data_IF_709850684264
#
_entry.id   IF_709850684264
#
_cell.length_a   1.000
_cell.length_b   1.000
_cell.length_c   1.000
_cell.angle_alpha   90.00
_cell.angle_beta   90.00
_cell.angle_gamma   90.00
#
_symmetry.space_group_name_H-M   'P 1'
#
loop_
_entity.id
_entity.type
_entity.pdbx_description
1 polymer ?
#
# COMPACT_ATOMS: atom_id res chain seq x y z
N UNK A 1 56.21 -54.68 38.04
CA UNK A 1 56.17 -53.16 37.18
C UNK A 1 55.22 -53.75 36.09
N UNK A 2 54.01 -53.45 35.82
CA UNK A 2 53.09 -53.54 35.06
C UNK A 2 52.63 -51.79 34.48
N UNK A 3 52.88 -51.96 33.19
CA UNK A 3 52.56 -50.48 32.31
C UNK A 3 51.42 -50.48 31.86
N UNK A 4 50.43 -50.13 32.03
CA UNK A 4 49.20 -49.79 31.07
C UNK A 4 49.17 -48.73 30.25
N UNK A 5 48.98 -48.61 28.83
CA UNK A 5 48.63 -47.79 27.86
C UNK A 5 47.99 -46.79 27.48
N UNK A 6 47.15 -45.92 27.95
CA UNK A 6 46.09 -45.27 27.54
C UNK A 6 46.29 -45.01 26.18
N UNK A 7 45.10 -45.17 25.19
CA UNK A 7 45.14 -44.65 24.17
C UNK A 7 43.45 -44.10 23.88
N UNK A 8 43.77 -43.00 23.85
CA UNK A 8 42.58 -41.78 23.55
C UNK A 8 42.21 -41.76 22.03
N UNK A 9 40.56 -41.89 22.02
CA UNK A 9 40.41 -41.33 20.87
C UNK A 9 39.32 -40.16 20.45
N UNK A 10 39.90 -39.35 20.13
CA UNK A 10 39.56 -37.98 20.11
C UNK A 10 39.18 -37.38 18.67
N UNK A 11 38.35 -38.27 18.11
CA UNK A 11 38.34 -38.28 16.47
C UNK A 11 37.12 -37.61 15.98
N UNK A 12 35.97 -37.44 16.64
CA UNK A 12 34.43 -37.41 16.47
C UNK A 12 33.79 -36.10 16.51
N UNK A 13 34.57 -35.51 17.26
CA UNK A 13 33.60 -34.21 18.03
C UNK A 13 33.82 -33.09 17.00
N UNK A 14 34.54 -32.83 16.12
CA UNK A 14 34.54 -31.80 15.47
C UNK A 14 33.78 -31.25 14.28
N UNK A 15 33.30 -32.73 13.56
CA UNK A 15 32.68 -32.76 12.25
C UNK A 15 31.06 -32.19 12.32
N UNK A 16 30.36 -32.73 13.84
CA UNK A 16 29.17 -32.32 14.21
C UNK A 16 28.60 -30.68 14.51
N UNK A 17 30.06 -29.57 14.49
CA UNK A 17 29.91 -28.15 14.48
C UNK A 17 29.76 -27.67 13.56
N UNK A 18 30.36 -28.17 12.18
CA UNK A 18 30.85 -27.53 11.57
C UNK A 18 29.97 -27.66 10.41
N UNK A 19 28.88 -28.82 10.37
CA UNK A 19 27.79 -28.77 9.91
C UNK A 19 26.24 -27.87 10.31
N UNK A 20 26.52 -27.92 11.62
CA UNK A 20 25.65 -27.09 12.61
C UNK A 20 25.89 -25.48 12.21
N UNK A 21 27.20 -25.36 12.47
CA UNK A 21 27.12 -23.86 11.84
C UNK A 21 26.82 -23.37 10.29
N UNK A 22 27.08 -24.38 10.03
CA UNK A 22 27.04 -24.01 8.18
C UNK A 22 24.88 -24.30 8.11
N UNK A 23 24.80 -24.68 8.94
CA UNK A 23 23.13 -24.35 8.46
C UNK A 23 22.30 -23.36 9.43
N UNK A 24 23.20 -22.98 10.52
CA UNK A 24 22.81 -21.39 10.93
C UNK A 24 23.01 -20.46 10.18
N UNK A 25 24.21 -20.32 9.59
CA UNK A 25 24.59 -19.36 8.57
C UNK A 25 23.58 -19.41 7.10
N UNK A 26 22.90 -20.39 6.89
CA UNK A 26 22.16 -20.62 5.68
C UNK A 26 20.56 -20.04 5.91
N UNK A 27 20.13 -20.47 7.19
CA UNK A 27 19.02 -20.14 7.85
C UNK A 27 18.67 -18.52 7.53
N UNK A 28 19.99 -17.73 8.70
CA UNK A 28 20.31 -16.19 8.88
C UNK A 28 20.23 -15.84 7.18
N UNK A 29 20.96 -16.14 6.44
CA UNK A 29 20.66 -15.32 5.07
C UNK A 29 19.45 -15.75 4.13
N UNK A 30 18.77 -16.77 4.57
CA UNK A 30 17.03 -17.01 4.12
C UNK A 30 16.67 -15.62 4.59
N UNK A 31 16.30 -15.67 5.87
CA UNK A 31 15.45 -14.72 6.32
C UNK A 31 15.92 -13.21 6.02
N UNK A 32 16.99 -12.77 5.54
CA UNK A 32 17.45 -11.53 5.45
C UNK A 32 16.95 -10.79 4.50
N UNK A 33 16.86 -11.69 3.28
CA UNK A 33 15.66 -11.46 1.81
C UNK A 33 14.44 -10.99 2.15
N UNK A 34 13.90 -11.46 3.35
CA UNK A 34 12.76 -10.88 3.56
C UNK A 34 12.24 -9.57 4.26
N UNK A 35 13.36 -9.18 4.92
CA UNK A 35 13.16 -7.73 5.26
C UNK A 35 13.41 -6.77 4.56
N UNK A 36 13.60 -6.26 3.51
CA UNK A 36 14.28 -5.49 2.55
C UNK A 36 13.48 -5.13 1.46
N UNK A 37 11.93 -5.78 1.58
CA UNK A 37 10.91 -5.28 0.70
C UNK A 37 9.84 -3.79 1.85
N UNK A 38 10.28 -3.12 2.12
CA UNK A 38 9.07 -2.21 2.80
C UNK A 38 8.18 -1.54 1.78
N UNK A 39 6.93 -3.24 2.62
CA UNK A 39 5.45 -2.61 2.01
C UNK A 39 4.84 -1.94 0.82
N UNK A 40 5.22 -2.38 0.18
CA UNK A 40 4.47 -1.91 -1.82
C UNK A 40 2.98 -2.87 -1.08
N UNK A 41 2.69 -2.56 0.23
CA UNK A 41 1.23 -3.55 0.33
C UNK A 41 0.05 -2.38 -0.85
N UNK A 42 0.22 -3.94 -2.06
CA UNK A 42 -1.03 -3.00 -2.74
C UNK A 42 -2.08 -2.70 -2.42
N UNK A 43 -2.41 -1.62 -1.71
CA UNK A 43 -3.75 -1.05 -1.66
C UNK A 43 -4.64 -0.99 -2.49
N UNK A 44 -5.36 -2.42 -2.25
CA UNK A 44 -6.54 -2.60 -3.39
C UNK A 44 -7.31 -1.20 -3.61
N UNK A 45 -7.23 -0.75 -4.85
CA UNK A 45 -8.20 0.37 -5.48
C UNK A 45 -9.85 -0.03 -5.55
N UNK A 46 -10.16 0.24 -3.81
CA UNK A 46 -11.40 -0.26 -4.06
C UNK A 46 -12.72 0.63 -4.01
N UNK A 47 -12.39 1.86 -3.84
CA UNK A 47 -14.01 2.84 -4.19
C UNK A 47 -14.19 2.76 -5.37
N UNK A 48 -13.87 2.08 -6.72
CA UNK A 48 -14.73 2.22 -7.46
C UNK A 48 -15.82 0.95 -7.51
N UNK A 49 -15.40 -0.39 -7.47
CA UNK A 49 -15.85 -1.17 -7.08
C UNK A 49 -17.15 -1.28 -5.66
N UNK A 50 -16.62 -0.90 -4.82
CA UNK A 50 -17.45 -1.19 -3.59
C UNK A 50 -17.98 0.36 -3.15
N UNK A 51 -19.15 0.21 -2.41
CA UNK A 51 -19.24 1.61 -1.19
C UNK A 51 -17.95 1.50 -0.14
N UNK A 52 -17.27 2.35 0.02
CA UNK A 52 -16.28 2.84 1.30
C UNK A 52 -16.83 3.62 2.13
N UNK A 53 -16.63 3.48 3.60
CA UNK A 53 -17.21 4.06 4.70
C UNK A 53 -16.21 4.31 5.81
N UNK A 54 -16.44 4.90 6.67
CA UNK A 54 -15.17 4.73 7.71
C UNK A 54 -14.02 5.78 7.30
N UNK A 55 -12.87 5.06 7.41
CA UNK A 55 -12.11 5.61 7.23
C UNK A 55 -11.35 4.78 5.87
N UNK A 56 -10.40 5.85 4.87
CA UNK A 56 -9.78 5.32 4.02
C UNK A 56 -8.14 5.84 3.48
N UNK A 57 -7.77 5.23 2.49
CA UNK A 57 -5.93 6.02 2.30
C UNK A 57 -6.23 6.42 0.47
N UNK A 58 -6.02 7.83 0.37
CA UNK A 58 -5.47 8.40 -0.69
C UNK A 58 -4.23 7.79 -1.38
N UNK A 59 -4.93 6.78 -2.46
CA UNK A 59 -3.81 6.61 -3.60
C UNK A 59 -3.72 7.32 -5.02
N UNK A 60 -2.73 7.33 -5.66
CA UNK A 60 -1.97 7.90 -7.04
C UNK A 60 -1.98 6.29 -7.99
N UNK A 61 -3.38 5.87 -8.20
CA UNK A 61 -3.10 4.44 -8.43
C UNK A 61 -3.29 4.67 -10.09
N UNK A 62 -2.68 3.16 -11.08
CA UNK A 62 -2.68 3.40 -12.48
C UNK A 62 -4.08 4.11 -13.32
N UNK A 63 -5.19 3.92 -12.30
CA UNK A 63 -6.28 3.95 -13.18
C UNK A 63 -6.96 5.43 -12.55
N UNK A 64 -6.54 5.71 -11.47
CA UNK A 64 -6.58 7.42 -10.57
C UNK A 64 -5.55 8.50 -11.88
N UNK A 65 -4.75 7.83 -11.89
CA UNK A 65 -3.29 8.93 -13.12
C UNK A 65 -3.89 8.92 -14.21
N UNK A 66 -4.32 7.94 -15.21
CA UNK A 66 -4.89 7.52 -15.96
C UNK A 66 -6.33 8.44 -16.40
N UNK A 67 -7.36 8.85 -15.36
CA UNK A 67 -8.15 10.15 -15.57
C UNK A 67 -8.00 11.18 -15.40
N UNK A 68 -6.93 11.47 -14.98
CA UNK A 68 -6.25 12.88 -14.77
C UNK A 68 -6.92 13.20 -13.47
N UNK A 69 -6.59 12.32 -12.16
CA UNK A 69 -7.49 12.67 -10.80
C UNK A 69 -6.20 12.43 -9.87
N UNK A 70 -5.00 12.08 -10.22
CA UNK A 70 -3.50 12.42 -9.66
C UNK A 70 -2.74 13.21 -10.45
N UNK A 71 -1.62 13.99 -9.99
CA UNK A 71 -0.35 14.42 -10.44
C UNK A 71 0.53 15.00 -9.41
N UNK A 72 1.95 15.46 -9.84
CA UNK A 72 2.62 15.79 -8.78
C UNK A 72 2.77 17.77 -8.54
N UNK A 73 2.91 17.69 -7.52
CA UNK A 73 3.42 19.41 -6.77
C UNK A 73 4.51 19.29 -6.88
N UNK A 74 5.43 20.59 -6.98
CA UNK A 74 7.33 21.15 -6.93
C UNK A 74 6.90 20.96 -5.09
N UNK A 75 7.86 20.45 -4.46
CA UNK A 75 8.06 20.36 -3.37
C UNK A 75 7.39 19.47 -2.42
N UNK A 76 5.86 19.16 -2.66
CA UNK A 76 5.02 18.33 -2.06
C UNK A 76 4.97 16.67 -2.73
N UNK A 77 5.49 16.89 -4.12
CA UNK A 77 5.30 15.28 -4.32
C UNK A 77 3.97 14.85 -5.32
N UNK A 78 3.54 13.45 -4.94
CA UNK A 78 2.45 13.19 -5.71
C UNK A 78 1.01 13.99 -4.91
N UNK A 79 0.51 14.00 -5.49
CA UNK A 79 -1.20 14.48 -5.25
C UNK A 79 -2.56 13.88 -5.91
N UNK A 80 -3.42 13.84 -5.32
CA UNK A 80 -4.93 13.34 -5.44
C UNK A 80 -5.40 14.45 -5.82
N UNK A 81 -5.59 15.14 -6.95
CA UNK A 81 -6.80 16.24 -7.19
C UNK A 81 -8.69 15.85 -6.96
N UNK A 82 -9.25 16.67 -6.45
CA UNK A 82 -10.54 16.42 -6.28
C UNK A 82 -11.19 18.11 -6.54
N UNK A 83 -12.35 18.32 -6.04
CA UNK A 83 -13.68 18.98 -5.95
C UNK A 83 -13.40 19.65 -4.48
N UNK A 84 -13.17 20.96 -3.83
CA UNK A 84 -13.47 21.32 -2.75
C UNK A 84 -14.97 21.10 -2.32
N UNK A 85 -16.05 21.95 -3.48
CA UNK A 85 -17.33 21.79 -2.73
C UNK A 85 -18.41 20.75 -3.71
N UNK A 86 -17.47 20.25 -4.53
CA UNK A 86 -18.47 18.51 -5.46
C UNK A 86 -17.71 17.86 -5.72
N UNK A 87 -18.28 16.89 -6.10
CA UNK A 87 -17.83 16.01 -7.25
C UNK A 87 -17.43 15.99 -8.82
N UNK A 88 -15.99 16.25 -8.90
CA UNK A 88 -15.59 16.53 -10.43
C UNK A 88 -14.43 15.52 -11.12
N UNK A 89 -14.65 15.36 -12.33
CA UNK A 89 -13.68 14.97 -12.99
C UNK A 89 -12.29 16.22 -13.43
N UNK A 90 -13.08 17.09 -13.65
CA UNK A 90 -12.09 18.39 -14.41
C UNK A 90 -12.13 19.35 -13.18
N UNK A 91 -11.16 20.78 -14.23
CA UNK A 91 -11.13 21.90 -13.00
C UNK A 91 -11.08 21.71 -11.50
N UNK A 92 -9.88 21.31 -11.18
CA UNK A 92 -10.01 20.91 -9.38
C UNK A 92 -9.13 21.71 -8.44
N UNK A 93 -9.65 21.84 -7.68
CA UNK A 93 -9.72 23.14 -6.79
C UNK A 93 -9.11 23.27 -5.22
N UNK A 94 -8.54 21.79 -5.43
CA UNK A 94 -8.12 20.86 -4.07
C UNK A 94 -7.16 20.09 -4.54
N UNK A 95 -6.11 20.03 -3.83
CA UNK A 95 -5.04 18.80 -3.67
C UNK A 95 -5.09 18.15 -2.61
N UNK A 96 -4.98 17.00 -2.49
CA UNK A 96 -4.25 15.78 -1.33
C UNK A 96 -2.73 15.27 -0.94
N UNK A 97 -2.05 15.19 -0.49
CA UNK A 97 -1.14 14.17 -0.41
C UNK A 97 -1.53 12.85 -0.56
N UNK A 98 -0.64 12.27 -1.70
CA UNK A 98 -0.83 10.39 -1.60
C UNK A 98 -0.11 10.00 -0.48
N UNK A 99 -1.11 9.11 -0.15
CA UNK A 99 -0.90 8.07 1.10
C UNK A 99 -1.34 8.54 2.74
N UNK A 100 -2.27 10.15 2.38
CA UNK A 100 -2.84 10.56 3.40
C UNK A 100 -4.25 9.75 4.11
N UNK A 101 -4.25 9.42 5.64
CA UNK A 101 -5.48 9.07 6.05
C UNK A 101 -6.52 9.68 5.81
N UNK A 102 -7.89 9.40 5.27
CA UNK A 102 -8.81 10.12 5.42
C UNK A 102 -9.91 9.76 5.98
N UNK A 103 -11.37 10.59 6.61
CA UNK A 103 -12.79 10.08 7.48
C UNK A 103 -13.14 10.50 5.89
N UNK A 104 -14.22 8.89 5.68
CA UNK A 104 -14.96 9.08 4.28
C UNK A 104 -16.49 9.98 5.06
N UNK A 105 -16.69 11.15 4.92
CA UNK A 105 -18.20 11.62 4.99
C UNK A 105 -19.19 11.21 4.26
N UNK A 106 -19.21 10.72 2.83
CA UNK A 106 -20.59 10.74 2.17
C UNK A 106 -19.96 10.04 1.80
N UNK A 107 -21.03 9.77 -0.29
CA UNK A 107 -20.61 8.98 -0.88
C UNK A 107 -21.69 9.35 -2.30
N UNK A 108 -21.48 9.88 -3.22
CA UNK A 108 -22.38 10.03 -4.15
C UNK A 108 -22.00 9.17 -5.19
N UNK A 109 -22.44 8.64 -6.35
CA UNK A 109 -22.70 7.86 -7.63
C UNK A 109 -22.92 8.99 -8.64
N UNK A 110 -21.74 8.97 -9.70
CA UNK A 110 -21.75 10.19 -10.60
C UNK A 110 -21.70 9.92 -11.44
N UNK A 111 -22.59 9.77 -13.04
CA UNK A 111 -22.56 9.00 -14.02
C UNK A 111 -21.34 9.53 -15.37
N UNK A 112 -20.87 8.91 -15.15
CA UNK A 112 -19.50 9.33 -16.48
C UNK A 112 -19.98 8.72 -17.70
N UNK A 113 -19.76 9.65 -18.77
CA UNK A 113 -19.58 9.01 -20.28
C UNK A 113 -18.14 9.12 -20.85
N UNK A 114 -17.87 7.94 -21.82
CA UNK A 114 -16.79 7.63 -21.94
C UNK A 114 -16.93 8.37 -23.60
N UNK A 115 -15.60 9.31 -24.12
CA UNK A 115 -15.44 9.77 -24.68
C UNK A 115 -15.43 9.20 -26.21
N UNK A 116 -15.22 7.90 -25.84
CA UNK A 116 -15.08 7.11 -27.37
C UNK A 116 -16.28 6.40 -27.92
N UNK A 117 -17.54 6.92 -27.01
CA UNK A 117 -19.34 6.57 -27.52
C UNK A 117 -19.50 5.12 -27.01
N UNK A 118 -18.46 4.65 -25.73
CA UNK A 118 -19.19 3.42 -24.70
C UNK A 118 -20.57 4.15 -23.61
N UNK A 119 -21.17 2.88 -23.08
CA UNK A 119 -22.30 3.11 -22.47
C UNK A 119 -21.76 3.93 -21.12
N UNK A 120 -22.39 5.04 -20.93
CA UNK A 120 -22.38 5.36 -19.30
C UNK A 120 -22.22 4.71 -18.21
N UNK A 121 -20.80 4.67 -17.74
CA UNK A 121 -20.61 4.01 -16.52
C UNK A 121 -20.31 4.96 -15.07
N UNK A 122 -21.34 4.57 -13.79
CA UNK A 122 -21.44 5.08 -12.70
C UNK A 122 -20.28 4.71 -12.30
N UNK A 123 -19.47 6.15 -11.17
CA UNK A 123 -18.34 5.68 -10.29
C UNK A 123 -18.81 6.42 -9.35
N UNK A 124 -18.27 6.11 -8.03
CA UNK A 124 -18.48 6.86 -6.80
C UNK A 124 -17.32 7.89 -6.17
N UNK A 125 -18.07 8.85 -6.00
CA UNK A 125 -16.86 10.23 -5.38
C UNK A 125 -17.70 10.05 -3.94
N UNK A 126 -16.14 9.85 -3.24
CA UNK A 126 -16.42 10.20 -1.58
C UNK A 126 -15.63 11.85 -1.37
N UNK A 127 -16.40 12.39 -0.47
CA UNK A 127 -16.46 13.54 0.56
C UNK A 127 -15.52 13.17 1.60
N UNK A 128 -14.36 13.28 1.37
CA UNK A 128 -13.42 13.15 2.60
C UNK A 128 -13.04 14.50 3.33
N UNK A 129 -12.43 13.68 4.30
CA UNK A 129 -11.55 14.70 5.39
C UNK A 129 -10.51 14.11 5.66
N UNK A 130 -9.45 15.17 5.68
CA UNK A 130 -8.16 14.92 6.66
C UNK A 130 -8.37 15.20 7.79
N UNK A 131 -8.32 14.14 8.86
CA UNK A 131 -7.90 14.54 10.09
C UNK A 131 -7.06 16.66 10.68
N UNK A 132 -7.46 17.13 10.60
CA UNK A 132 -6.37 18.30 10.98
C UNK A 132 -6.49 19.58 10.07
N UNK A 133 -7.04 18.71 8.70
CA UNK A 133 -6.27 19.19 7.19
C UNK A 133 -7.78 19.42 6.94
N UNK A 134 -7.58 19.83 5.41
CA UNK A 134 -8.67 20.17 4.19
C UNK A 134 -9.74 18.91 4.11
N UNK A 135 -10.59 19.20 3.69
CA UNK A 135 -11.90 18.24 2.97
C UNK A 135 -12.45 18.49 1.59
N UNK A 136 -12.91 18.05 0.80
CA UNK A 136 -13.21 18.06 -0.66
C UNK A 136 -14.00 16.33 -1.22
N UNK A 137 -13.93 16.65 -2.06
CA UNK A 137 -14.61 15.43 -3.14
C UNK A 137 -13.57 14.95 -4.08
N UNK A 138 -13.52 13.37 -3.79
CA UNK A 138 -12.06 12.17 -5.01
C UNK A 138 -12.88 11.19 -4.77
N UNK A 139 -12.34 11.02 -6.55
CA UNK A 139 -13.18 10.18 -7.29
C UNK A 139 -12.27 8.46 -6.14
N UNK A 140 -13.40 7.69 -6.27
CA UNK A 140 -13.24 6.15 -5.62
C UNK A 140 -12.02 5.47 -6.42
N UNK A 141 -11.45 5.62 -7.64
CA UNK A 141 -10.56 5.47 -8.08
C UNK A 141 -9.37 5.72 -7.65
N UNK A 142 -9.04 6.69 -6.56
CA UNK A 142 -8.14 7.43 -6.00
C UNK A 142 -8.20 6.67 -4.45
N UNK A 143 -8.96 5.78 -3.98
CA UNK A 143 -8.89 5.66 -2.31
C UNK A 143 -8.59 3.82 -2.48
N UNK A 144 -8.26 3.49 -1.66
CA UNK A 144 -7.78 2.43 -1.02
C UNK A 144 -8.88 2.28 0.04
N UNK A 145 -9.07 1.21 0.98
CA UNK A 145 -9.76 1.02 1.85
C UNK A 145 -8.84 0.57 3.23
N UNK A 146 -8.65 0.90 4.26
CA UNK A 146 -8.13 0.70 5.30
C UNK A 146 -8.55 -0.86 5.66
N UNK A 147 -7.63 -1.78 5.28
CA UNK A 147 -8.18 -3.44 5.87
C UNK A 147 -7.81 -3.34 7.37
N UNK A 148 -8.67 -3.26 8.25
CA UNK A 148 -8.34 -3.33 9.51
C UNK A 148 -7.70 -4.87 9.87
N UNK A 149 -6.45 -4.87 10.27
CA UNK A 149 -6.45 -5.99 10.32
C UNK A 149 -7.02 -7.06 11.65
N UNK A 150 -7.52 -8.04 11.11
CA UNK A 150 -8.14 -8.71 12.27
C UNK A 150 -7.14 -9.34 12.77
#
# INVERSE_FOLDING_TARGET
>A
MTSTTYRSNDKHVGFQYQLALILLLVLVALTACSLLNPDTESATVLGHDIYLSGQGRLVCSSVCAERGQCGSIADQGQVVLGGRTNATTFAHDVYFPVNSQVQILNAQAFPVQQVSGGDPFSINFYEIAIPGGESGWVAGWCLAAVQEAQ
#
